data_IF_894647263462
#
_entry.id   IF_894647263462
#
_cell.length_a   1.000
_cell.length_b   1.000
_cell.length_c   1.000
_cell.angle_alpha   90.00
_cell.angle_beta   90.00
_cell.angle_gamma   90.00
#
_symmetry.space_group_name_H-M   'P 1'
#
loop_
_entity.id
_entity.type
_entity.pdbx_description
1 polymer ?
#
# COMPACT_ATOMS: atom_id res chain seq x y z
N UNK A 1 26.66 40.72 -23.79
CA UNK A 1 26.84 40.44 -22.47
C UNK A 1 25.19 39.84 -21.67
N UNK A 2 25.68 38.66 -21.58
CA UNK A 2 24.22 37.62 -21.60
C UNK A 2 24.32 37.31 -19.53
N UNK A 3 23.77 38.06 -18.96
CA UNK A 3 23.93 38.58 -17.53
C UNK A 3 22.55 37.80 -16.85
N UNK A 4 21.64 37.11 -17.81
CA UNK A 4 20.14 36.31 -17.64
C UNK A 4 20.63 34.88 -17.35
N UNK A 5 21.20 34.49 -16.17
CA UNK A 5 20.76 33.17 -15.86
C UNK A 5 20.03 33.12 -14.93
N UNK A 6 18.91 32.89 -15.30
CA UNK A 6 17.48 32.70 -14.22
C UNK A 6 17.94 31.53 -13.78
N UNK A 7 17.93 31.05 -12.14
CA UNK A 7 18.19 30.04 -11.06
C UNK A 7 19.34 30.05 -10.63
N UNK A 8 20.41 30.67 -10.34
CA UNK A 8 21.29 31.16 -9.54
C UNK A 8 20.70 31.63 -8.50
N UNK A 9 21.00 31.42 -6.96
CA UNK A 9 20.80 31.40 -5.86
C UNK A 9 21.87 32.53 -5.52
N UNK A 10 21.58 34.02 -4.76
CA UNK A 10 22.73 35.57 -5.07
C UNK A 10 22.12 35.46 -3.73
N UNK A 11 23.12 35.75 -2.86
CA UNK A 11 23.16 36.40 -1.45
C UNK A 11 23.36 37.91 -1.52
N UNK A 12 22.76 38.66 -0.96
CA UNK A 12 23.34 39.84 -1.01
C UNK A 12 24.14 40.37 -0.02
N UNK A 13 24.91 41.43 -0.17
CA UNK A 13 26.06 40.96 0.84
C UNK A 13 25.44 41.66 1.82
N UNK A 14 25.18 40.56 2.89
CA UNK A 14 24.50 40.85 4.68
C UNK A 14 23.16 40.68 4.42
N UNK A 15 22.91 40.06 3.76
CA UNK A 15 20.99 39.55 3.27
C UNK A 15 20.56 37.92 2.45
N UNK A 16 19.29 37.86 3.27
CA UNK A 16 19.14 36.28 3.61
C UNK A 16 19.10 35.92 1.75
N UNK A 17 19.44 34.74 1.47
CA UNK A 17 19.53 33.86 -0.06
C UNK A 17 18.33 34.05 -0.64
N UNK A 18 18.29 35.14 -2.44
CA UNK A 18 17.23 34.90 -2.91
C UNK A 18 17.21 34.28 -3.88
N UNK A 19 16.40 33.88 -4.53
CA UNK A 19 15.87 33.01 -5.88
C UNK A 19 15.33 33.77 -6.87
N UNK A 20 15.55 35.09 -7.60
CA UNK A 20 14.61 35.85 -7.99
C UNK A 20 14.24 36.16 -7.40
N UNK A 21 12.30 37.02 -6.84
CA UNK A 21 11.83 37.69 -5.90
C UNK A 21 11.51 36.89 -4.63
N UNK A 22 11.79 35.41 -4.61
CA UNK A 22 11.35 34.54 -3.93
C UNK A 22 12.54 34.36 -2.93
N UNK A 23 12.26 34.82 -1.51
CA UNK A 23 13.22 34.30 -0.31
C UNK A 23 13.41 33.06 -0.21
N UNK A 24 14.57 32.66 -0.37
CA UNK A 24 15.07 31.10 -0.01
C UNK A 24 15.40 31.10 1.67
N UNK A 25 14.25 30.37 2.06
CA UNK A 25 14.25 29.88 3.61
C UNK A 25 15.44 28.28 3.56
N UNK A 26 16.53 28.36 4.20
CA UNK A 26 17.50 27.05 4.36
C UNK A 26 16.51 25.83 4.88
N UNK A 27 15.32 26.37 6.37
CA UNK A 27 14.20 25.17 6.66
C UNK A 27 12.87 25.77 6.56
N UNK A 28 12.36 24.97 6.42
CA UNK A 28 11.13 25.70 6.46
C UNK A 28 10.27 24.64 7.51
N UNK A 29 9.34 25.37 8.41
CA UNK A 29 8.73 24.89 9.63
C UNK A 29 7.53 24.57 8.95
N UNK A 30 7.50 23.93 8.15
CA UNK A 30 6.11 23.46 7.74
C UNK A 30 6.24 22.15 7.62
N UNK A 31 5.20 21.16 8.74
CA UNK A 31 5.11 20.11 9.31
C UNK A 31 5.53 18.90 7.47
N UNK A 32 6.64 18.23 7.24
CA UNK A 32 6.41 17.43 6.03
C UNK A 32 5.26 16.44 5.88
N UNK A 33 5.14 15.95 4.92
CA UNK A 33 4.28 15.20 4.40
C UNK A 33 4.72 13.68 5.87
N UNK A 34 3.01 13.55 6.61
CA UNK A 34 3.19 12.21 7.06
C UNK A 34 3.94 11.27 6.16
N UNK A 35 5.04 10.30 6.67
CA UNK A 35 5.43 8.91 5.80
C UNK A 35 4.39 7.97 6.26
N UNK A 36 3.62 7.65 5.34
CA UNK A 36 2.67 6.09 5.48
C UNK A 36 3.00 5.18 5.31
N UNK A 37 3.82 4.73 6.58
CA UNK A 37 4.27 3.21 6.83
C UNK A 37 2.97 2.55 6.83
N UNK A 38 2.75 1.47 6.13
CA UNK A 38 1.93 0.46 6.35
C UNK A 38 2.72 -0.83 7.32
N UNK A 39 2.41 -0.92 8.81
CA UNK A 39 3.16 -1.95 9.26
C UNK A 39 1.97 -2.83 9.17
N UNK A 40 2.49 -4.43 9.50
CA UNK A 40 2.03 -5.40 9.66
C UNK A 40 0.55 -5.59 10.74
N UNK A 41 0.55 -4.48 11.62
CA UNK A 41 -0.39 -3.94 12.76
C UNK A 41 -1.45 -2.80 12.15
N UNK A 42 -1.12 -2.57 10.88
CA UNK A 42 -2.12 -1.76 10.03
C UNK A 42 -3.49 -2.30 9.69
N UNK A 43 -3.07 -3.70 9.51
CA UNK A 43 -4.42 -4.46 9.72
C UNK A 43 -6.04 -4.54 10.02
N UNK A 44 -5.89 -3.27 11.15
CA UNK A 44 -7.37 -2.78 11.69
C UNK A 44 -8.27 -2.57 10.64
N UNK A 45 -7.69 -1.84 9.26
CA UNK A 45 -8.44 -1.67 8.20
C UNK A 45 -9.09 -2.61 7.26
N UNK A 46 -7.93 -3.82 7.50
CA UNK A 46 -8.36 -5.12 6.81
C UNK A 46 -9.31 -6.25 7.47
N UNK A 47 -9.65 -6.15 8.87
CA UNK A 47 -10.43 -6.38 9.65
C UNK A 47 -12.06 -5.88 10.00
N UNK A 48 -12.20 -4.71 8.95
CA UNK A 48 -13.31 -3.75 9.07
C UNK A 48 -14.32 -4.18 8.54
N UNK A 49 -15.86 -4.77 9.91
CA UNK A 49 -16.56 -5.13 9.40
C UNK A 49 -17.53 -4.34 7.64
N UNK A 50 -17.21 -5.13 6.51
CA UNK A 50 -18.46 -4.84 5.19
C UNK A 50 -19.14 -5.00 5.84
N UNK A 51 -20.18 -4.30 4.71
CA UNK A 51 -21.57 -4.04 4.73
C UNK A 51 -21.94 -6.14 4.43
N UNK A 52 -22.88 -6.32 4.72
CA UNK A 52 -23.83 -7.14 4.46
C UNK A 52 -24.17 -7.38 2.84
N UNK A 53 -23.18 -8.56 2.34
CA UNK A 53 -23.41 -8.96 0.87
C UNK A 53 -22.45 -8.25 0.24
N UNK A 54 -21.18 -7.66 0.78
CA UNK A 54 -19.78 -8.10 0.40
C UNK A 54 -18.83 -8.21 1.04
N UNK A 55 -17.82 -8.44 0.04
CA UNK A 55 -16.60 -9.04 1.28
C UNK A 55 -15.62 -8.06 1.64
N UNK A 56 -14.99 -8.68 2.77
CA UNK A 56 -13.93 -7.74 3.20
C UNK A 56 -12.38 -8.35 2.76
N UNK A 57 -11.67 -7.16 3.00
CA UNK A 57 -10.19 -7.58 3.26
C UNK A 57 -9.53 -8.96 3.07
N UNK A 58 -9.80 -9.15 4.46
CA UNK A 58 -9.54 -10.20 4.81
C UNK A 58 -10.22 -11.50 4.30
N UNK A 59 -11.32 -11.38 4.11
CA UNK A 59 -11.69 -12.71 3.52
C UNK A 59 -11.49 -12.62 1.76
N UNK A 60 -10.96 -11.99 1.06
CA UNK A 60 -10.42 -11.58 0.03
C UNK A 60 -8.73 -12.47 0.38
N UNK A 61 -8.09 -11.86 0.84
CA UNK A 61 -7.31 -12.66 1.19
C UNK A 61 -7.30 -14.07 1.64
N UNK A 62 -8.47 -14.65 2.34
CA UNK A 62 -8.43 -15.59 2.53
C UNK A 62 -8.72 -16.61 1.33
N UNK A 63 -9.54 -16.14 0.59
CA UNK A 63 -9.75 -16.75 -0.90
C UNK A 63 -8.95 -16.93 -1.50
N UNK A 64 -7.90 -15.91 -1.77
CA UNK A 64 -6.55 -16.30 -2.26
C UNK A 64 -5.60 -17.49 -1.75
N UNK A 65 -5.25 -17.51 -0.56
CA UNK A 65 -5.21 -18.25 0.06
C UNK A 65 -5.33 -20.13 0.16
N UNK A 66 -6.56 -20.06 0.48
CA UNK A 66 -7.32 -21.23 -0.07
C UNK A 66 -7.55 -21.61 -1.40
N UNK A 67 -7.28 -20.69 -2.59
CA UNK A 67 -6.85 -21.50 -3.76
C UNK A 67 -5.45 -21.76 -3.94
N UNK A 68 -4.68 -21.20 -3.03
CA UNK A 68 -3.23 -22.17 -3.06
C UNK A 68 -2.60 -22.70 -2.28
N UNK A 69 -3.99 -23.24 -1.26
CA UNK A 69 -3.82 -24.54 -0.45
C UNK A 69 -2.71 -24.34 0.76
N UNK A 70 -3.17 -22.52 1.19
CA UNK A 70 -1.71 -22.18 2.00
C UNK A 70 -2.97 -21.79 3.57
N UNK A 71 -4.35 -21.68 3.03
CA UNK A 71 -5.16 -21.38 4.54
C UNK A 71 -4.71 -22.19 5.43
N UNK A 72 -4.39 -21.73 6.57
CA UNK A 72 -4.42 -22.61 8.03
C UNK A 72 -6.04 -23.31 8.20
N UNK A 73 -7.16 -23.07 7.85
CA UNK A 73 -8.22 -23.39 8.01
C UNK A 73 -8.88 -24.65 7.13
N UNK A 74 -7.85 -24.86 5.66
CA UNK A 74 -7.81 -26.10 5.27
C UNK A 74 -7.04 -26.55 4.64
N UNK A 75 -6.57 -28.00 4.68
CA UNK A 75 -5.22 -28.37 4.00
C UNK A 75 -5.58 -28.77 2.80
N UNK A 76 -5.31 -27.92 1.45
CA UNK A 76 -5.33 -28.50 0.11
C UNK A 76 -5.11 -26.99 -0.51
N UNK A 77 -5.64 -27.41 -1.96
CA UNK A 77 -6.52 -26.37 -2.81
C UNK A 77 -7.55 -26.64 -2.70
N UNK A 78 -8.49 -25.08 -2.67
CA UNK A 78 -10.11 -25.55 -2.66
C UNK A 78 -9.84 -24.82 -4.26
N UNK A 79 -11.18 -25.79 -4.92
CA UNK A 79 -11.73 -25.60 -6.18
C UNK A 79 -12.96 -23.90 -6.14
N UNK A 80 -12.99 -23.46 -7.50
CA UNK A 80 -13.86 -22.11 -7.21
C UNK A 80 -15.11 -21.91 -6.54
N UNK A 81 -15.33 -23.22 -6.89
CA UNK A 81 -17.06 -23.74 -6.54
C UNK A 81 -17.19 -23.70 -5.33
N UNK A 82 -16.08 -24.50 -4.86
CA UNK A 82 -15.76 -24.70 -2.89
C UNK A 82 -15.33 -23.90 -2.62
N UNK A 83 -14.80 -22.77 -2.87
CA UNK A 83 -14.69 -21.27 -1.84
C UNK A 83 -15.85 -20.23 -2.36
N UNK A 84 -16.94 -20.75 -3.33
CA UNK A 84 -18.16 -19.97 -3.67
C UNK A 84 -19.47 -20.17 -2.57
N UNK A 85 -19.03 -21.85 -2.06
CA UNK A 85 -20.46 -22.00 -1.27
C UNK A 85 -19.78 -21.44 -0.56
N UNK A 86 -18.42 -21.34 0.30
CA UNK A 86 -18.02 -20.89 1.78
C UNK A 86 -18.60 -20.17 1.86
N UNK A 87 -18.01 -19.01 1.28
CA UNK A 87 -18.42 -17.57 1.40
C UNK A 87 -19.87 -16.83 1.12
N UNK A 88 -20.52 -17.83 0.40
CA UNK A 88 -21.95 -17.33 -0.30
C UNK A 88 -21.77 -16.65 -1.17
N UNK A 89 -20.58 -16.79 -2.05
CA UNK A 89 -20.57 -15.38 -3.21
C UNK A 89 -20.52 -16.22 -4.58
N UNK A 90 -20.90 -15.73 -5.96
CA UNK A 90 -21.03 -15.99 -6.92
C UNK A 90 -20.04 -16.63 -7.94
N UNK A 91 -19.68 -17.67 -8.04
CA UNK A 91 -18.25 -18.34 -8.58
C UNK A 91 -17.31 -17.51 -9.99
N UNK A 92 -18.15 -16.22 -10.45
CA UNK A 92 -17.82 -15.45 -11.59
C UNK A 92 -17.08 -14.68 -10.15
N UNK A 93 -17.12 -14.34 -9.24
CA UNK A 93 -16.60 -13.01 -8.24
C UNK A 93 -15.41 -13.78 -7.58
N UNK A 94 -15.10 -14.78 -7.58
CA UNK A 94 -14.12 -15.80 -7.01
C UNK A 94 -13.64 -15.95 -8.12
N UNK A 95 -13.72 -16.07 -9.18
CA UNK A 95 -12.54 -16.19 -10.85
C UNK A 95 -12.14 -14.43 -10.74
N UNK A 96 -13.05 -13.75 -10.79
CA UNK A 96 -12.23 -12.31 -10.72
C UNK A 96 -11.37 -11.97 -10.06
N UNK A 97 -12.14 -12.43 -8.88
CA UNK A 97 -10.45 -11.99 -7.36
C UNK A 97 -9.41 -12.87 -7.65
N UNK A 98 -9.29 -13.85 -8.43
CA UNK A 98 -8.59 -14.56 -8.33
C UNK A 98 -7.94 -14.22 -9.82
N UNK A 99 -8.39 -13.54 -10.84
CA UNK A 99 -7.72 -12.80 -12.04
C UNK A 99 -6.93 -11.61 -11.60
N UNK A 100 -7.78 -10.82 -10.83
CA UNK A 100 -7.57 -9.44 -10.66
C UNK A 100 -6.82 -8.69 -9.37
N UNK A 101 -6.68 -9.96 -8.42
CA UNK A 101 -5.72 -9.63 -7.24
C UNK A 101 -4.57 -10.44 -6.89
N UNK A 102 -3.33 -9.92 -6.57
CA UNK A 102 -2.60 -11.11 -6.04
C UNK A 102 -1.96 -10.81 -4.70
N UNK A 103 -1.37 -11.46 -4.37
CA UNK A 103 -0.99 -11.62 -2.87
C UNK A 103 0.71 -10.68 -3.41
N UNK A 104 1.16 -9.86 -2.07
CA UNK A 104 2.58 -9.49 -2.26
C UNK A 104 3.29 -10.53 -1.92
N UNK A 105 4.30 -11.01 -2.38
CA UNK A 105 5.19 -12.09 -2.10
C UNK A 105 5.82 -11.72 -0.93
N UNK A 106 5.46 -12.67 -0.05
CA UNK A 106 5.82 -12.86 1.36
C UNK A 106 7.29 -13.06 1.38
N UNK A 107 7.76 -11.67 2.15
CA UNK A 107 9.13 -11.53 2.53
C UNK A 107 9.77 -12.62 3.08
N UNK A 108 10.38 -13.46 2.49
CA UNK A 108 11.45 -14.55 2.92
C UNK A 108 12.30 -14.52 3.88
N UNK A 109 12.82 -12.58 4.04
CA UNK A 109 13.49 -12.12 4.56
C UNK A 109 13.49 -12.17 6.02
N UNK A 110 12.12 -12.96 6.74
CA UNK A 110 12.20 -13.16 8.07
C UNK A 110 12.56 -14.46 8.76
N UNK A 111 13.42 -14.68 8.27
CA UNK A 111 14.26 -16.42 8.45
C UNK A 111 15.80 -16.08 8.69
N UNK A 112 16.04 -15.26 9.63
CA UNK A 112 17.44 -15.26 10.43
C UNK A 112 17.68 -14.21 11.77
N UNK A 113 17.18 -14.83 12.68
CA UNK A 113 17.91 -15.02 13.87
C UNK A 113 18.07 -15.92 14.82
N UNK A 114 19.42 -16.61 14.48
CA UNK A 114 19.93 -17.82 14.75
C UNK A 114 20.79 -16.97 16.25
#
# INVERSE_FOLDING_TARGET
MLSQMVGRIQAKPGGKLEMGEATVVEKYDRPLPKLRNTTLESSRYEERPAPYGTLNVSQIREIILLHQGRSDDHKGSMDINGIAERFRVDAAQVQRILQFVSLPPEDASKKRKS
#
